data_IF_825940759756
#
_entry.id   IF_825940759756
#
_cell.length_a   1.000
_cell.length_b   1.000
_cell.length_c   1.000
_cell.angle_alpha   90.00
_cell.angle_beta   90.00
_cell.angle_gamma   90.00
#
_symmetry.space_group_name_H-M   'P 1'
#
loop_
_entity.id
_entity.type
_entity.pdbx_description
1 polymer ?
#
# COMPACT_ATOMS: atom_id res chain seq x y z
N UNK A 1 -4.77 4.87 -14.05
CA UNK A 1 -5.32 4.24 -12.49
C UNK A 1 -3.98 3.61 -12.31
N UNK A 2 -3.43 3.85 -11.35
CA UNK A 2 -2.21 3.04 -10.84
C UNK A 2 -2.28 1.76 -9.80
N UNK A 3 -2.13 0.68 -9.89
CA UNK A 3 -2.51 -0.23 -8.59
C UNK A 3 -1.38 -0.33 -8.23
N UNK A 4 -1.07 -0.72 -6.90
CA UNK A 4 0.14 -1.33 -6.21
C UNK A 4 -0.18 -2.27 -5.55
N UNK A 5 0.08 -3.80 -5.95
CA UNK A 5 -0.30 -5.09 -4.88
C UNK A 5 0.85 -5.18 -3.56
N UNK A 6 0.45 -4.95 -2.55
CA UNK A 6 0.71 -5.49 -1.65
C UNK A 6 1.02 -7.07 -0.91
N UNK A 7 2.00 -7.44 -1.24
CA UNK A 7 2.54 -8.67 -0.80
C UNK A 7 3.34 -9.36 0.57
N UNK A 8 2.86 -10.18 1.13
CA UNK A 8 3.70 -11.06 2.29
C UNK A 8 5.15 -11.75 1.91
N UNK A 9 6.40 -10.79 1.75
CA UNK A 9 7.44 -11.30 1.20
C UNK A 9 8.58 -12.21 2.06
N UNK A 10 7.57 -12.43 3.25
CA UNK A 10 7.49 -13.51 4.50
C UNK A 10 7.70 -14.89 4.23
N UNK A 11 6.15 -15.11 3.62
CA UNK A 11 5.72 -16.28 3.31
C UNK A 11 5.89 -17.24 1.88
N UNK A 12 6.05 -18.09 2.06
CA UNK A 12 6.65 -19.20 0.78
C UNK A 12 5.53 -18.72 -0.58
N UNK A 13 6.19 -18.64 -1.45
CA UNK A 13 5.95 -18.34 -2.72
C UNK A 13 4.69 -19.60 -3.29
N UNK A 14 4.04 -19.00 -4.18
CA UNK A 14 3.20 -19.92 -4.81
C UNK A 14 3.87 -20.94 -5.83
N UNK A 15 3.49 -21.93 -6.62
CA UNK A 15 3.91 -22.69 -7.66
C UNK A 15 4.80 -21.66 -9.01
N UNK A 16 4.03 -20.08 -9.20
CA UNK A 16 4.36 -19.68 -10.17
C UNK A 16 5.37 -18.78 -9.87
N UNK A 17 5.95 -18.75 -8.48
CA UNK A 17 7.04 -17.32 -7.73
C UNK A 17 6.02 -16.15 -7.28
N UNK A 18 5.14 -16.52 -6.67
CA UNK A 18 4.37 -15.19 -6.42
C UNK A 18 4.09 -15.31 -5.01
N UNK A 19 4.42 -14.38 -4.35
CA UNK A 19 4.28 -14.36 -2.96
C UNK A 19 2.80 -13.73 -2.73
N UNK A 20 2.20 -14.18 -1.42
CA UNK A 20 0.75 -14.56 -1.24
C UNK A 20 0.20 -12.61 -0.85
N UNK A 21 -1.00 -12.43 -0.78
CA UNK A 21 -1.11 -10.76 -0.92
C UNK A 21 -1.13 -10.83 0.73
N UNK A 22 -1.08 -9.84 1.19
CA UNK A 22 -0.75 -9.15 2.81
C UNK A 22 -2.02 -8.11 2.77
N UNK A 23 -3.26 -8.29 3.03
CA UNK A 23 -4.05 -7.82 3.68
C UNK A 23 -3.90 -6.87 4.78
N UNK A 24 -3.37 -7.38 6.14
CA UNK A 24 -2.74 -6.62 6.87
C UNK A 24 -2.36 -5.42 7.01
N UNK A 25 -0.85 -5.83 6.02
CA UNK A 25 -0.12 -4.64 5.69
C UNK A 25 -0.12 -3.71 4.97
N UNK A 26 -1.36 -3.86 3.71
CA UNK A 26 -2.35 -2.78 3.22
C UNK A 26 -3.30 -2.20 3.94
N UNK A 27 -3.90 -2.65 4.84
CA UNK A 27 -4.90 -1.93 5.72
C UNK A 27 -4.49 -0.98 6.43
N UNK A 28 -2.67 -1.16 7.02
CA UNK A 28 -2.41 -0.50 7.76
C UNK A 28 -1.21 0.52 6.89
N UNK A 29 -0.81 0.42 5.65
CA UNK A 29 -0.89 1.73 4.65
C UNK A 29 -1.50 2.65 4.48
N UNK A 30 -2.98 1.87 3.90
CA UNK A 30 -4.16 2.76 3.86
C UNK A 30 -4.65 4.06 5.25
N UNK A 31 -4.17 3.66 6.43
CA UNK A 31 -4.53 4.29 7.59
C UNK A 31 -3.29 5.07 7.95
N UNK A 32 -2.15 5.00 7.47
CA UNK A 32 -1.44 5.90 7.31
C UNK A 32 -1.07 6.78 6.77
N UNK A 33 -1.51 6.79 5.60
CA UNK A 33 -2.13 7.24 3.60
C UNK A 33 -2.96 8.60 4.81
N UNK A 34 -4.16 7.79 5.08
CA UNK A 34 -5.25 8.78 5.40
C UNK A 34 -4.89 9.63 6.35
N UNK A 35 -4.19 9.31 7.82
CA UNK A 35 -2.98 10.29 8.86
C UNK A 35 -2.47 11.30 8.09
N UNK A 36 -2.09 11.03 7.62
CA UNK A 36 -1.30 12.55 6.71
C UNK A 36 -1.87 13.39 5.24
N UNK A 37 -3.27 12.89 5.05
CA UNK A 37 -4.51 13.59 4.21
C UNK A 37 -4.39 13.00 2.99
N UNK A 38 -3.68 11.93 2.94
CA UNK A 38 -3.91 11.27 1.35
C UNK A 38 -5.12 9.79 1.32
N UNK A 39 -6.02 9.90 0.83
CA UNK A 39 -7.44 9.48 0.18
C UNK A 39 -6.95 7.83 -0.43
N UNK A 40 -6.39 7.09 -0.14
CA UNK A 40 -6.48 5.65 -1.53
C UNK A 40 -7.61 5.00 -0.83
N UNK A 41 -8.57 3.94 -2.31
CA UNK A 41 -9.08 2.94 -2.33
C UNK A 41 -8.32 1.60 -2.20
N UNK A 42 -8.40 0.86 -1.26
CA UNK A 42 -7.92 -0.24 -1.53
C UNK A 42 -9.14 -1.61 -1.94
N UNK A 43 -8.18 -2.50 -3.08
CA UNK A 43 -9.11 -3.49 -3.38
C UNK A 43 -8.56 -4.65 -3.95
N UNK A 44 -8.98 -5.04 -4.85
CA UNK A 44 -9.00 -6.61 -5.64
C UNK A 44 -9.29 -7.32 -4.60
N UNK A 45 -8.85 -8.93 -5.13
CA UNK A 45 -10.13 -10.56 -4.60
C UNK A 45 -9.57 -10.30 -2.88
N UNK A 46 -8.48 -9.92 -3.14
CA UNK A 46 -7.93 -10.34 -1.18
C UNK A 46 -7.49 -8.59 -0.49
N UNK A 47 -8.23 -7.72 -1.16
CA UNK A 47 -8.07 -6.62 -0.29
C UNK A 47 -6.34 -6.13 -0.03
N UNK A 48 -6.06 -6.06 -0.78
CA UNK A 48 -4.28 -5.51 -0.83
C UNK A 48 -3.94 -4.94 -1.84
N UNK A 49 -4.64 -4.54 -3.04
CA UNK A 49 -4.14 -3.46 -3.80
C UNK A 49 -4.58 -2.42 -3.59
N UNK A 50 -3.40 -1.24 -3.36
CA UNK A 50 -3.54 0.19 -3.63
C UNK A 50 -3.98 0.79 -4.88
N UNK A 51 -4.84 1.40 -4.90
CA UNK A 51 -5.60 2.37 -6.03
C UNK A 51 -5.81 3.48 -6.22
N UNK A 52 -4.40 3.98 -7.05
CA UNK A 52 -4.28 5.71 -7.48
C UNK A 52 -5.30 5.91 -8.21
N UNK A 53 -6.27 6.65 -8.13
CA UNK A 53 -7.30 7.13 -8.63
C UNK A 53 -6.98 8.75 -8.74
N UNK A 54 -6.64 9.40 -8.86
CA UNK A 54 -6.29 11.60 -8.92
C UNK A 54 -7.10 11.78 -10.33
N UNK A 55 -7.97 12.49 -10.10
CA UNK A 55 -8.90 13.33 -10.85
C UNK A 55 -7.77 13.49 -12.64
N UNK A 56 -8.36 13.61 -13.17
CA UNK A 56 -7.52 13.95 -14.60
C UNK A 56 -6.91 15.14 -15.18
N UNK A 57 -6.82 15.98 -13.96
CA UNK A 57 -6.30 17.43 -13.92
C UNK A 57 -5.13 17.10 -12.68
N UNK A 58 -4.64 16.09 -12.38
CA UNK A 58 -3.69 16.08 -11.31
C UNK A 58 -2.33 16.45 -12.37
N UNK A 59 -1.65 17.09 -11.58
CA UNK A 59 0.03 17.42 -11.78
C UNK A 59 1.36 17.02 -11.86
N UNK A 60 2.55 16.87 -12.36
CA UNK A 60 3.36 16.09 -12.09
C UNK A 60 4.09 16.30 -10.11
N UNK A 61 3.74 17.58 -9.63
CA UNK A 61 4.54 18.47 -8.85
C UNK A 61 3.12 17.08 -7.65
N UNK A 62 2.12 17.62 -8.24
CA UNK A 62 0.82 16.45 -6.91
C UNK A 62 1.47 15.05 -7.17
N UNK A 63 1.96 14.42 -8.50
CA UNK A 63 2.01 13.05 -7.82
C UNK A 63 2.83 12.90 -7.39
N UNK A 64 4.15 13.53 -7.36
CA UNK A 64 5.57 13.68 -6.45
C UNK A 64 4.87 13.83 -4.90
N UNK A 65 4.20 14.81 -4.40
CA UNK A 65 3.33 14.59 -3.46
C UNK A 65 2.68 13.37 -2.64
N UNK A 66 1.89 12.72 -4.09
CA UNK A 66 1.43 11.25 -3.23
C UNK A 66 2.33 10.62 -2.88
N UNK A 67 3.07 10.69 -3.91
CA UNK A 67 4.01 9.28 -3.79
C UNK A 67 4.99 9.31 -2.33
N UNK A 68 5.17 11.01 -2.40
CA UNK A 68 6.13 11.00 -1.03
C UNK A 68 5.12 10.33 0.76
N UNK A 69 4.16 11.06 0.18
CA UNK A 69 3.03 10.63 1.14
C UNK A 69 3.05 8.80 1.39
N UNK A 70 2.61 8.11 0.24
CA UNK A 70 2.81 7.04 -0.23
C UNK A 70 3.90 6.44 0.40
N UNK A 71 4.93 6.51 0.48
CA UNK A 71 6.20 6.45 0.66
C UNK A 71 6.71 6.24 2.03
N UNK A 72 6.51 7.50 2.59
CA UNK A 72 6.44 7.57 4.27
C UNK A 72 5.26 6.33 5.00
N UNK A 73 3.90 6.32 4.46
CA UNK A 73 3.05 5.46 5.20
C UNK A 73 3.91 3.59 4.69
N UNK A 74 3.85 3.67 3.84
CA UNK A 74 4.87 1.82 3.75
C UNK A 74 6.09 1.91 4.78
N UNK A 75 7.07 3.07 4.39
CA UNK A 75 7.70 2.49 5.79
C UNK A 75 7.52 2.82 6.60
N UNK A 76 6.70 3.48 7.54
CA UNK A 76 5.89 3.34 8.90
C UNK A 76 5.13 1.94 9.13
N UNK A 77 3.95 1.06 8.17
CA UNK A 77 3.30 -0.37 7.92
C UNK A 77 4.50 -1.18 7.91
N UNK A 78 5.72 -1.15 7.00
CA UNK A 78 6.24 -2.16 7.31
C UNK A 78 7.63 -2.45 8.48
N UNK A 79 7.95 -1.25 9.18
CA UNK A 79 9.05 -1.36 10.65
C UNK A 79 7.85 -1.61 11.25
N UNK A 80 6.94 -1.18 11.73
CA UNK A 80 6.05 -1.69 12.80
C UNK A 80 5.25 -2.91 12.85
N UNK A 81 5.26 -3.61 11.92
CA UNK A 81 5.02 -5.08 11.93
C UNK A 81 5.77 -5.94 11.96
N UNK A 82 7.08 -4.93 12.15
CA UNK A 82 8.57 -6.24 12.83
C UNK A 82 8.42 -6.76 14.84
N UNK A 83 7.83 -5.58 15.51
CA UNK A 83 7.67 -5.58 16.75
C UNK A 83 6.17 -5.99 17.26
N UNK A 84 5.07 -6.97 16.41
CA UNK A 84 4.21 -7.48 17.08
C UNK A 84 4.21 -8.77 16.65
N UNK A 85 4.86 -9.86 17.03
CA UNK A 85 4.85 -10.98 17.73
C UNK A 85 4.98 -11.17 19.31
N UNK A 86 3.59 -10.91 20.09
CA UNK A 86 3.68 -11.19 21.28
C UNK A 86 2.13 -11.87 20.95
#
# INVERSE_FOLDING_TARGET
>A
MIGVEIVDDRQPVDQLGHHPAHKQRASRIQQECLKRGLILEVGGRHSAVMRFLPPLIVTERQIDGIFLIFNEAVHVAYVGLQHGHG
#
